data_IF_274121337783
#
_entry.id   IF_274121337783
#
_cell.length_a   1.000
_cell.length_b   1.000
_cell.length_c   1.000
_cell.angle_alpha   90.00
_cell.angle_beta   90.00
_cell.angle_gamma   90.00
#
_symmetry.space_group_name_H-M   'P 1'
#
loop_
_entity.id
_entity.type
_entity.pdbx_description
1 polymer ?
#
# COMPACT_ATOMS: atom_id res chain seq x y z
N UNK A 1 -4.31 60.63 10.59
CA UNK A 1 -4.50 59.40 10.26
C UNK A 1 -3.51 59.19 8.71
N UNK A 2 -2.64 59.89 8.79
CA UNK A 2 -1.67 59.11 7.69
C UNK A 2 -0.65 58.51 8.26
N UNK A 3 -0.44 58.86 9.48
CA UNK A 3 0.57 57.95 10.45
C UNK A 3 -0.03 56.47 10.56
N UNK A 4 -1.36 56.49 11.26
CA UNK A 4 -2.31 55.30 11.40
C UNK A 4 -1.80 53.91 9.80
N UNK A 5 -1.96 54.82 8.55
CA UNK A 5 -1.79 54.09 7.20
C UNK A 5 -0.73 53.02 7.54
N UNK A 6 0.64 53.71 7.68
CA UNK A 6 1.92 53.44 7.23
C UNK A 6 1.85 52.23 8.38
N UNK A 7 1.81 52.30 9.67
CA UNK A 7 1.90 51.54 10.87
C UNK A 7 1.34 49.86 10.03
N UNK A 8 -0.28 50.55 9.93
CA UNK A 8 -0.84 49.11 9.36
C UNK A 8 -0.37 48.68 8.04
N UNK A 9 0.33 49.14 6.74
CA UNK A 9 1.25 48.61 6.42
C UNK A 9 2.31 47.84 6.73
N UNK A 10 2.83 48.72 7.47
CA UNK A 10 4.45 48.33 8.09
C UNK A 10 3.90 46.34 9.19
N UNK A 11 2.98 46.29 9.19
CA UNK A 11 2.63 45.17 10.08
C UNK A 11 2.15 44.05 8.92
N UNK A 12 1.41 44.62 8.11
CA UNK A 12 1.32 43.55 6.92
C UNK A 12 2.08 42.69 6.34
N UNK A 13 3.42 43.59 6.23
CA UNK A 13 4.87 42.76 5.60
C UNK A 13 5.40 42.44 6.73
N UNK A 14 5.66 42.59 7.42
CA UNK A 14 6.31 41.45 8.67
C UNK A 14 6.04 40.55 9.31
N UNK A 15 4.38 40.43 9.33
CA UNK A 15 4.18 39.30 9.99
C UNK A 15 3.61 38.33 8.84
N UNK A 16 4.75 37.29 8.21
CA UNK A 16 3.78 36.11 7.31
C UNK A 16 2.74 35.71 7.65
N UNK A 17 1.51 36.06 6.85
CA UNK A 17 0.28 35.81 7.25
C UNK A 17 0.23 34.28 8.39
N UNK A 18 -0.85 34.04 8.75
CA UNK A 18 -1.28 32.65 8.70
C UNK A 18 -1.09 31.94 7.61
N UNK A 19 -2.39 32.65 6.46
CA UNK A 19 -2.45 32.12 5.64
C UNK A 19 -1.44 31.55 4.95
N UNK A 20 -0.22 32.30 4.42
CA UNK A 20 1.28 31.81 4.06
C UNK A 20 1.21 30.43 4.94
N UNK A 21 1.57 30.12 5.92
CA UNK A 21 1.81 28.89 6.60
C UNK A 21 0.71 28.17 6.22
N UNK A 22 -0.51 28.35 6.37
CA UNK A 22 -1.33 27.49 6.11
C UNK A 22 -1.31 26.78 4.41
N UNK A 23 -1.17 28.05 3.52
CA UNK A 23 -0.52 27.13 2.21
C UNK A 23 0.74 26.52 1.67
N UNK A 24 1.42 26.90 2.41
CA UNK A 24 2.78 25.71 2.58
C UNK A 24 2.82 24.92 3.26
N UNK A 25 1.28 24.81 3.97
CA UNK A 25 0.99 23.04 4.73
C UNK A 25 0.43 22.29 3.48
N UNK A 26 -0.37 22.99 2.90
CA UNK A 26 -1.23 22.10 1.88
C UNK A 26 -0.39 22.00 0.73
N UNK A 27 0.64 22.63 0.15
CA UNK A 27 1.55 22.49 -1.02
C UNK A 27 2.56 20.92 -0.47
N UNK A 28 2.72 21.26 1.01
CA UNK A 28 3.78 20.10 1.02
C UNK A 28 3.03 18.75 1.28
N UNK A 29 1.74 18.93 2.05
CA UNK A 29 0.77 17.71 2.28
C UNK A 29 0.98 17.17 0.67
N UNK A 30 0.47 18.07 -0.29
CA UNK A 30 0.20 17.49 -1.64
C UNK A 30 1.52 16.65 -2.27
N UNK A 31 2.38 17.47 -1.84
CA UNK A 31 3.87 16.84 -2.39
C UNK A 31 3.65 15.48 -1.60
N UNK A 32 3.77 15.16 -0.52
CA UNK A 32 3.80 13.89 0.31
C UNK A 32 3.20 12.96 -0.59
N UNK A 33 1.55 13.04 -0.23
CA UNK A 33 0.74 12.25 -1.17
C UNK A 33 1.14 11.94 -2.57
N UNK A 34 1.74 12.93 -3.47
CA UNK A 34 1.92 12.63 -4.36
C UNK A 34 3.44 11.09 -4.36
N UNK A 35 4.50 12.08 -3.63
CA UNK A 35 5.01 11.27 -3.17
C UNK A 35 4.90 9.77 -2.76
N UNK A 36 4.26 9.29 -1.80
CA UNK A 36 3.60 8.17 -1.41
C UNK A 36 3.11 7.24 -2.91
N UNK A 37 2.34 8.20 -3.48
CA UNK A 37 1.53 7.49 -4.76
C UNK A 37 2.50 7.00 -5.72
N UNK A 38 3.69 7.72 -5.66
CA UNK A 38 4.85 7.61 -7.08
C UNK A 38 5.67 6.35 -6.37
N UNK A 39 5.64 6.29 -5.10
CA UNK A 39 6.58 5.05 -4.09
C UNK A 39 5.72 4.03 -4.48
N UNK A 40 4.00 4.01 -4.25
CA UNK A 40 3.48 3.03 -4.13
C UNK A 40 3.29 2.11 -5.74
N UNK A 41 3.27 3.07 -6.77
CA UNK A 41 2.89 2.68 -8.21
C UNK A 41 3.23 1.58 -8.89
N UNK A 42 4.87 1.13 -7.99
CA UNK A 42 5.58 0.13 -8.87
C UNK A 42 4.78 -1.52 -8.27
N UNK A 43 4.33 -1.69 -7.07
CA UNK A 43 3.66 -2.63 -6.56
C UNK A 43 2.63 -2.61 -6.69
N UNK A 44 1.44 -1.81 -7.49
CA UNK A 44 0.34 -1.92 -7.47
C UNK A 44 0.58 -2.43 -9.00
N UNK A 45 1.39 -2.18 -9.84
CA UNK A 45 1.55 -2.82 -11.38
C UNK A 45 1.67 -4.05 -11.52
N UNK A 46 3.19 -4.08 -10.12
CA UNK A 46 3.37 -5.44 -10.08
C UNK A 46 1.96 -6.30 -9.73
N UNK A 47 1.43 -5.99 -8.77
CA UNK A 47 0.33 -6.96 -8.14
C UNK A 47 -0.82 -7.50 -9.14
N UNK A 48 -1.25 -6.53 -9.74
CA UNK A 48 -2.45 -6.26 -10.88
C UNK A 48 -1.63 -7.17 -12.23
N UNK A 49 -0.20 -7.40 -12.82
CA UNK A 49 0.32 -8.08 -13.26
C UNK A 49 0.37 -9.42 -13.13
N UNK A 50 0.94 -9.84 -11.69
CA UNK A 50 0.45 -10.94 -11.42
C UNK A 50 -0.50 -11.43 -11.20
N UNK A 51 -1.82 -10.60 -11.03
CA UNK A 51 -3.49 -11.40 -10.89
C UNK A 51 -3.78 -11.69 -12.14
N UNK A 52 -3.16 -10.68 -13.32
CA UNK A 52 -3.47 -10.94 -14.79
C UNK A 52 -2.72 -12.45 -15.08
N UNK A 53 -1.56 -12.48 -14.86
CA UNK A 53 -0.96 -14.14 -15.06
C UNK A 53 -0.93 -15.23 -14.12
N UNK A 54 -1.50 -15.30 -13.03
CA UNK A 54 -1.91 -16.27 -12.18
C UNK A 54 -2.52 -17.26 -12.63
N UNK A 55 -4.15 -16.86 -13.16
CA UNK A 55 -4.73 -17.64 -14.09
C UNK A 55 -5.01 -18.16 -15.23
N UNK A 56 -3.46 -17.52 -15.80
CA UNK A 56 -3.36 -18.46 -17.00
C UNK A 56 -1.85 -19.39 -16.49
N UNK A 57 -1.47 -19.23 -15.44
CA UNK A 57 -0.10 -20.05 -15.28
C UNK A 57 -0.69 -21.37 -14.42
N UNK A 58 -1.97 -21.04 -13.30
CA UNK A 58 -3.16 -22.09 -12.68
C UNK A 58 -3.67 -22.97 -13.62
N UNK A 59 -3.88 -22.29 -14.73
CA UNK A 59 -4.61 -23.46 -15.92
C UNK A 59 -4.02 -23.65 -16.50
N UNK A 60 -2.65 -23.65 -16.34
CA UNK A 60 -1.60 -24.41 -17.22
C UNK A 60 -1.17 -25.46 -17.02
N UNK A 61 -0.91 -25.57 -15.11
CA UNK A 61 -0.60 -26.07 -14.41
C UNK A 61 1.60 -25.46 -14.77
N UNK A 62 1.74 -24.42 -15.06
CA UNK A 62 3.18 -24.30 -14.57
C UNK A 62 3.28 -23.42 -13.15
N UNK A 63 3.50 -24.22 -12.30
CA UNK A 63 3.13 -23.54 -10.99
C UNK A 63 4.98 -23.12 -11.01
N UNK A 64 5.86 -23.73 -12.13
CA UNK A 64 7.13 -23.15 -12.35
C UNK A 64 7.32 -21.20 -12.40
N UNK A 65 6.22 -21.03 -13.62
CA UNK A 65 5.97 -19.89 -13.75
C UNK A 65 5.49 -19.45 -12.88
N UNK A 66 4.42 -19.34 -12.17
CA UNK A 66 3.28 -19.36 -11.28
C UNK A 66 4.69 -19.01 -9.70
N UNK A 67 5.42 -19.79 -9.46
CA UNK A 67 6.16 -19.35 -8.37
C UNK A 67 7.33 -18.25 -8.43
N UNK A 68 7.92 -18.24 -9.74
CA UNK A 68 8.88 -16.97 -10.38
C UNK A 68 7.96 -15.61 -10.49
N UNK A 69 6.74 -15.68 -10.84
CA UNK A 69 6.03 -14.46 -11.28
C UNK A 69 5.72 -14.05 -9.91
N UNK A 70 5.25 -15.20 -9.12
CA UNK A 70 5.23 -14.34 -7.09
C UNK A 70 6.29 -14.13 -6.64
N UNK A 71 7.01 -14.85 -6.56
CA UNK A 71 8.62 -14.23 -6.05
C UNK A 71 9.06 -12.58 -6.49
N UNK A 72 9.19 -12.31 -7.85
CA UNK A 72 9.29 -11.56 -8.47
C UNK A 72 7.83 -10.16 -8.03
N UNK A 73 6.68 -10.60 -7.81
CA UNK A 73 6.06 -9.51 -7.27
C UNK A 73 6.24 -9.28 -5.69
N UNK A 74 6.50 -10.42 -4.85
CA UNK A 74 6.95 -10.02 -3.40
C UNK A 74 7.98 -9.30 -3.59
N UNK A 75 9.21 -9.62 -4.22
CA UNK A 75 10.30 -8.75 -4.51
C UNK A 75 9.89 -7.21 -4.14
N UNK A 76 9.22 -6.65 -5.41
CA UNK A 76 8.95 -5.45 -5.92
C UNK A 76 7.98 -4.90 -4.59
N UNK A 77 7.22 -6.04 -3.84
CA UNK A 77 6.16 -5.08 -2.99
C UNK A 77 7.28 -4.69 -1.78
N UNK A 78 7.76 -5.99 -1.27
CA UNK A 78 8.64 -5.74 -0.35
C UNK A 78 9.85 -4.43 -0.35
N UNK A 79 10.47 -4.14 -1.46
CA UNK A 79 10.80 -3.31 -1.72
C UNK A 79 9.90 -1.78 -2.01
N UNK A 80 8.94 -2.13 -2.29
CA UNK A 80 7.75 -0.88 -2.26
C UNK A 80 7.69 -0.36 -0.70
N UNK A 81 7.53 -1.66 0.07
CA UNK A 81 7.35 -1.14 1.69
C UNK A 81 8.60 -0.96 2.42
N UNK A 82 9.89 -1.22 1.74
CA UNK A 82 11.30 -0.36 2.36
C UNK A 82 10.77 0.82 2.02
N UNK A 83 11.01 1.24 0.91
CA UNK A 83 10.70 2.35 0.46
C UNK A 83 9.83 3.84 1.15
N UNK A 84 8.40 2.82 1.30
CA UNK A 84 6.94 3.74 2.47
C UNK A 84 7.72 3.80 3.29
N UNK A 85 8.05 2.90 4.33
CA UNK A 85 8.90 3.32 5.40
C UNK A 85 9.91 3.89 5.80
N UNK A 86 10.97 4.89 4.82
CA UNK A 86 11.68 5.74 5.00
C UNK A 86 11.02 6.81 4.47
N UNK A 87 9.81 7.19 3.94
CA UNK A 87 8.88 8.53 3.54
C UNK A 87 9.32 9.51 4.79
N UNK A 88 9.79 10.70 4.83
CA UNK A 88 9.69 10.99 6.03
C UNK A 88 8.65 11.82 6.46
N UNK A 89 7.93 12.03 6.75
CA UNK A 89 6.87 12.78 7.47
C UNK A 89 6.59 14.47 7.65
N UNK A 90 6.11 15.33 6.74
CA UNK A 90 6.62 16.72 6.89
C UNK A 90 5.81 17.37 8.02
N UNK A 91 6.64 18.06 8.41
CA UNK A 91 6.62 18.72 9.32
C UNK A 91 5.66 19.98 9.11
N UNK A 92 4.18 19.57 9.36
CA UNK A 92 2.56 20.63 8.81
C UNK A 92 2.80 20.88 9.89
N UNK A 93 2.29 22.77 9.67
CA UNK A 93 1.46 23.72 11.13
C UNK A 93 0.46 23.48 11.69
N UNK A 94 -0.28 22.88 10.66
CA UNK A 94 -1.41 21.86 11.09
C UNK A 94 -1.70 20.09 11.42
N UNK A 95 -1.85 20.61 12.59
CA UNK A 95 -2.32 18.79 13.29
C UNK A 95 -3.14 18.05 12.59
N UNK A 96 -3.82 18.27 12.41
CA UNK A 96 -4.92 17.58 11.41
C UNK A 96 -4.64 17.14 10.26
N UNK A 97 -3.84 18.26 9.53
CA UNK A 97 -3.35 17.88 8.44
C UNK A 97 -2.10 16.83 8.08
N UNK A 98 -0.84 17.14 9.60
CA UNK A 98 0.18 16.42 9.90
C UNK A 98 -0.53 14.53 10.30
N UNK A 99 -1.82 14.57 11.08
CA UNK A 99 -2.19 13.32 11.31
C UNK A 99 -2.54 12.43 10.02
N UNK A 100 -3.28 12.96 9.07
CA UNK A 100 -4.01 12.61 7.87
C UNK A 100 -2.65 12.35 7.23
N UNK A 101 -1.68 13.03 7.16
CA UNK A 101 -0.82 12.10 6.12
C UNK A 101 -0.10 11.43 7.28
N UNK A 102 0.22 11.15 8.01
CA UNK A 102 0.48 10.10 9.28
C UNK A 102 -0.09 8.81 8.89
N UNK A 103 -1.71 8.97 9.08
CA UNK A 103 -2.65 7.97 8.31
C UNK A 103 -2.40 7.41 7.01
N UNK A 104 -2.33 8.38 6.34
CA UNK A 104 -2.51 8.08 5.07
C UNK A 104 -1.04 6.89 4.98
N UNK A 105 -0.03 7.34 5.40
CA UNK A 105 1.14 6.30 5.33
C UNK A 105 1.43 4.96 5.65
N UNK A 106 0.51 4.73 6.72
CA UNK A 106 0.21 3.49 7.73
C UNK A 106 -0.60 2.96 6.96
N UNK A 107 -1.77 3.18 6.26
CA UNK A 107 -2.59 2.63 5.70
C UNK A 107 -2.19 2.32 4.60
N UNK A 108 -1.29 2.92 3.91
CA UNK A 108 -0.66 2.40 2.67
C UNK A 108 0.54 1.04 3.33
N UNK A 109 1.38 1.96 4.15
CA UNK A 109 2.13 0.57 4.75
C UNK A 109 1.31 -0.94 4.77
N UNK A 110 0.01 -0.88 5.75
CA UNK A 110 -0.87 -1.91 6.18
C UNK A 110 -1.17 -2.41 4.68
N UNK A 111 -1.45 -1.74 3.75
CA UNK A 111 -2.02 -2.48 2.06
C UNK A 111 -0.80 -3.45 1.55
N UNK A 112 0.26 -2.41 1.52
CA UNK A 112 1.62 -3.16 0.85
C UNK A 112 2.18 -4.82 1.76
N UNK A 113 2.56 -4.49 3.19
CA UNK A 113 2.57 -5.50 4.05
C UNK A 113 1.52 -6.48 3.86
N UNK A 114 0.39 -6.52 3.73
CA UNK A 114 -0.56 -7.70 3.79
C UNK A 114 -0.22 -8.13 1.74
N UNK A 115 -0.66 -7.00 0.65
CA UNK A 115 0.00 -7.64 -0.50
C UNK A 115 1.73 -9.07 -0.11
N UNK A 116 2.46 -8.22 0.13
CA UNK A 116 3.60 -9.35 0.40
C UNK A 116 3.11 -10.43 0.63
N UNK A 117 2.39 -10.96 1.95
CA UNK A 117 2.06 -11.96 3.00
C UNK A 117 1.38 -12.61 1.49
N UNK A 118 0.29 -11.44 0.99
CA UNK A 118 -0.33 -12.64 -0.15
C UNK A 118 0.42 -13.19 -1.37
N UNK A 119 1.86 -12.45 -1.72
CA UNK A 119 2.79 -13.02 -2.68
C UNK A 119 3.39 -14.13 -1.86
N UNK A 120 4.07 -13.83 -0.75
CA UNK A 120 4.31 -15.42 0.10
C UNK A 120 3.97 -16.45 0.09
N UNK A 121 2.06 -16.45 0.29
CA UNK A 121 1.29 -17.33 0.08
C UNK A 121 1.18 -18.29 -1.22
N UNK A 122 1.29 -17.40 -2.37
CA UNK A 122 1.30 -18.08 -4.03
C UNK A 122 2.61 -18.52 -3.82
N UNK A 123 3.45 -17.80 -3.31
CA UNK A 123 4.78 -18.62 -3.55
C UNK A 123 5.64 -19.87 -3.04
N UNK A 124 4.10 -20.32 -1.76
CA UNK A 124 4.71 -21.46 -1.12
C UNK A 124 3.95 -22.32 -1.58
N UNK A 125 2.69 -22.02 -1.74
CA UNK A 125 1.12 -23.14 -2.88
C UNK A 125 2.06 -23.58 -4.52
N UNK A 126 2.45 -22.61 -4.83
CA UNK A 126 3.32 -22.48 -6.04
C UNK A 126 4.78 -23.81 -6.10
N UNK A 127 5.10 -23.47 -4.71
CA UNK A 127 6.51 -24.17 -4.61
C UNK A 127 6.66 -25.80 -3.87
N UNK A 128 5.28 -25.89 -2.91
CA UNK A 128 5.66 -27.02 -2.31
C UNK A 128 3.40 -27.85 -2.57
N UNK A 129 2.76 -26.94 -2.93
CA UNK A 129 1.38 -27.62 -3.30
C UNK A 129 0.47 -27.34 -2.12
N UNK A 130 1.23 -27.06 -1.14
CA UNK A 130 0.45 -27.13 0.23
C UNK A 130 0.31 -25.78 1.06
N UNK A 131 -0.21 -25.90 1.83
CA UNK A 131 -0.80 -24.43 3.04
C UNK A 131 -0.66 -25.27 4.72
N UNK A 132 -0.14 -24.82 5.60
CA UNK A 132 -0.60 -25.45 6.72
C UNK A 132 -1.95 -24.23 7.24
N UNK A 133 -2.26 -25.59 8.42
CA UNK A 133 -3.57 -24.58 9.23
C UNK A 133 -3.00 -22.83 9.86
N UNK A 134 -1.92 -23.28 10.16
CA UNK A 134 -1.76 -21.54 10.59
C UNK A 134 -1.29 -20.39 9.72
N UNK A 135 -1.02 -20.68 8.66
CA UNK A 135 -0.77 -20.14 7.06
C UNK A 135 -1.75 -19.64 6.66
N UNK A 136 -3.34 -20.51 6.44
CA UNK A 136 -4.33 -20.56 6.43
C UNK A 136 -5.10 -19.34 7.44
N UNK A 137 -4.86 -19.48 8.40
CA UNK A 137 -5.46 -18.53 9.40
C UNK A 137 -5.25 -17.29 9.59
N UNK A 138 -3.76 -17.09 8.82
CA UNK A 138 -2.89 -16.12 9.06
C UNK A 138 -3.57 -15.48 7.37
N UNK A 139 -3.40 -16.16 6.26
CA UNK A 139 -4.31 -15.86 5.04
C UNK A 139 -6.27 -15.17 5.43
N UNK A 140 -6.26 -15.88 6.12
CA UNK A 140 -8.12 -15.53 6.28
C UNK A 140 -7.73 -14.03 7.01
N UNK A 141 -6.68 -14.09 8.35
CA UNK A 141 -6.99 -12.98 9.16
C UNK A 141 -6.21 -11.46 7.77
N UNK A 142 -5.08 -11.92 6.70
CA UNK A 142 -5.05 -10.82 5.37
C UNK A 142 -5.78 -10.64 4.61
N UNK A 143 -6.55 -11.59 4.58
CA UNK A 143 -8.42 -11.51 4.01
C UNK A 143 -9.23 -10.31 4.70
N UNK A 144 -9.78 -10.52 5.96
CA UNK A 144 -10.25 -9.78 6.33
C UNK A 144 -10.09 -8.51 6.94
N UNK A 145 -8.91 -8.72 7.00
CA UNK A 145 -8.16 -6.89 7.13
C UNK A 145 -7.84 -6.81 6.02
N UNK A 146 -7.60 -6.98 4.83
CA UNK A 146 -7.68 -6.42 3.22
C UNK A 146 -8.93 -6.07 2.85
N UNK A 147 -10.11 -7.01 3.47
CA UNK A 147 -11.40 -6.24 3.30
C UNK A 147 -11.54 -4.96 3.50
N UNK A 148 -11.09 -4.64 4.81
CA UNK A 148 -11.01 -3.20 5.31
C UNK A 148 -10.84 -2.23 3.96
N UNK A 149 -9.78 -2.66 3.23
CA UNK A 149 -9.35 -1.51 1.61
C UNK A 149 -9.78 -1.96 0.56
N UNK A 150 -11.19 -2.16 1.02
CA UNK A 150 -12.06 -2.58 -0.38
C UNK A 150 -11.95 -3.02 -1.75
N UNK A 151 -11.82 -4.09 -2.37
CA UNK A 151 -11.78 -4.45 -3.70
C UNK A 151 -10.25 -4.50 -4.10
N UNK A 152 -9.27 -4.84 -3.05
CA UNK A 152 -7.77 -5.39 -3.48
C UNK A 152 -7.39 -6.79 -3.96
N UNK A 153 -8.05 -7.68 -2.80
CA UNK A 153 -8.07 -9.01 -3.15
C UNK A 153 -9.33 -9.98 -3.10
N UNK A 154 -9.85 -9.74 -4.32
CA UNK A 154 -11.03 -10.30 -4.66
C UNK A 154 -11.04 -11.58 -5.44
N UNK A 155 -10.98 -13.05 -4.66
CA UNK A 155 -11.00 -14.35 -5.46
C UNK A 155 -9.69 -14.74 -5.10
N UNK A 156 -8.77 -14.35 -5.08
CA UNK A 156 -6.75 -15.60 -4.57
C UNK A 156 -6.82 -16.41 -4.02
N UNK A 157 -7.63 -16.24 -2.54
CA UNK A 157 -7.54 -17.19 -1.70
C UNK A 157 -8.61 -18.29 -1.85
N UNK A 158 -9.37 -18.02 -2.65
CA UNK A 158 -10.90 -18.53 -3.00
C UNK A 158 -10.27 -19.78 -3.99
N UNK A 159 -9.15 -19.73 -4.36
CA UNK A 159 -8.06 -20.96 -5.32
C UNK A 159 -7.32 -21.53 -3.98
N UNK A 160 -6.55 -20.97 -3.66
CA UNK A 160 -5.68 -21.46 -2.26
C UNK A 160 -6.61 -22.31 -1.44
N UNK A 161 -8.25 -22.29 -0.79
CA UNK A 161 -8.83 -23.21 -0.91
C UNK A 161 -9.09 -24.41 -1.42
N UNK A 162 -9.51 -23.86 -2.56
CA UNK A 162 -9.92 -25.10 -3.31
C UNK A 162 -8.59 -25.84 -3.82
N UNK A 163 -6.97 -25.20 -3.91
CA UNK A 163 -6.56 -26.71 -3.99
C UNK A 163 -6.38 -27.12 -2.94
N UNK A 164 -6.82 -26.83 -1.58
CA UNK A 164 -6.76 -27.46 -0.03
C UNK A 164 -7.65 -28.23 -0.25
N UNK A 165 -9.01 -28.51 -1.16
CA UNK A 165 -9.92 -29.48 -1.61
C UNK A 165 -9.33 -30.37 -2.42
N UNK A 166 -8.29 -31.68 -2.57
CA UNK A 166 -8.06 -32.51 -2.90
C UNK A 166 -9.57 -33.43 -3.01
N UNK A 167 -9.96 -34.02 -4.16
CA UNK A 167 -10.78 -34.71 -4.77
C UNK A 167 -10.63 -35.92 -3.68
N UNK A 168 -11.51 -36.26 -2.95
CA UNK A 168 -11.98 -37.24 -1.92
C UNK A 168 -11.59 -38.77 -2.69
N UNK A 169 -9.95 -39.31 -1.98
CA UNK A 169 -10.23 -39.95 -2.56
C UNK A 169 -11.24 -41.12 -2.59
N UNK A 170 -12.10 -41.61 -3.59
CA UNK A 170 -13.20 -42.71 -3.83
C UNK A 170 -13.95 -42.94 -2.60
#
# INVERSE_FOLDING_TARGET
MVVIALVALALVTLFPSKTDSLKQSRIALAAFERQVKQTEAPAETAWQSFQKQKDAYAKQNDYRALYASANQTYDTIDQVGKALAAIPIPKLHNTHARQAAWKALEDTRAKYTMLAAAAQVWIKMAGTGSLDSDELIAIKGVEKQAAKYEGMIPGDFAMARQALTAPASN
#
